data_IF_310207380508
#
_entry.id   IF_310207380508
#
_cell.length_a   1.000
_cell.length_b   1.000
_cell.length_c   1.000
_cell.angle_alpha   90.00
_cell.angle_beta   90.00
_cell.angle_gamma   90.00
#
_symmetry.space_group_name_H-M   'P 1'
#
loop_
_entity.id
_entity.type
_entity.pdbx_description
1 polymer ?
#
# COMPACT_ATOMS: atom_id res chain seq x y z
N UNK A 1 28.09 11.63 -27.32
CA UNK A 1 26.88 11.28 -26.57
C UNK A 1 26.30 12.24 -26.31
N UNK A 2 25.14 12.63 -27.92
CA UNK A 2 24.34 13.58 -28.03
C UNK A 2 23.02 13.79 -26.36
N UNK A 3 22.82 14.95 -26.13
CA UNK A 3 21.73 15.20 -25.22
C UNK A 3 20.52 14.51 -25.70
N UNK A 4 20.19 14.06 -26.87
CA UNK A 4 19.00 13.40 -27.13
C UNK A 4 19.05 12.23 -26.96
N UNK A 5 20.75 11.59 -27.03
CA UNK A 5 20.44 10.00 -27.01
C UNK A 5 20.80 9.89 -25.00
N UNK A 6 21.39 10.42 -24.66
CA UNK A 6 21.67 10.99 -22.91
C UNK A 6 19.85 10.77 -22.76
N UNK A 7 18.94 11.70 -22.99
CA UNK A 7 17.56 11.17 -22.86
C UNK A 7 16.62 10.61 -23.34
N UNK A 8 17.22 9.99 -23.92
CA UNK A 8 16.59 8.33 -24.25
C UNK A 8 16.58 7.46 -23.52
N UNK A 9 18.12 7.08 -23.28
CA UNK A 9 18.96 6.14 -22.10
C UNK A 9 18.04 6.26 -20.48
N UNK A 10 17.67 7.59 -20.28
CA UNK A 10 17.25 8.42 -18.92
C UNK A 10 15.70 7.94 -18.82
N UNK A 11 15.29 7.98 -19.89
CA UNK A 11 13.63 7.58 -19.91
C UNK A 11 13.34 6.30 -19.96
N UNK A 12 14.41 5.26 -20.39
CA UNK A 12 13.73 3.95 -20.64
C UNK A 12 14.64 2.76 -19.21
N UNK A 13 15.90 4.15 -18.92
CA UNK A 13 15.55 3.55 -17.33
C UNK A 13 15.09 3.59 -16.62
N UNK A 14 14.11 5.04 -16.27
CA UNK A 14 13.63 5.62 -15.49
C UNK A 14 11.84 4.52 -15.27
N UNK A 15 11.93 4.58 -16.54
CA UNK A 15 10.56 3.33 -17.08
C UNK A 15 10.77 1.87 -16.13
N UNK A 16 11.79 1.05 -16.28
CA UNK A 16 12.42 -0.09 -15.81
C UNK A 16 12.34 0.02 -14.26
N UNK A 17 13.19 0.91 -13.89
CA UNK A 17 12.92 1.54 -12.39
C UNK A 17 11.85 2.29 -11.93
N UNK A 18 10.73 2.30 -12.08
CA UNK A 18 9.81 2.44 -12.13
C UNK A 18 8.73 1.19 -11.90
N UNK A 19 9.29 0.28 -13.04
CA UNK A 19 8.74 -0.91 -13.12
C UNK A 19 9.24 -1.70 -11.51
N UNK A 20 10.43 -2.18 -11.38
CA UNK A 20 10.69 -2.44 -10.32
C UNK A 20 10.46 -1.77 -9.10
N UNK A 21 10.62 -0.72 -8.83
CA UNK A 21 9.35 -0.31 -7.58
C UNK A 21 7.86 -0.44 -7.54
N UNK A 22 7.10 -0.50 -8.29
CA UNK A 22 6.28 -1.02 -8.92
C UNK A 22 6.19 -2.17 -8.03
N UNK A 23 6.70 -3.23 -8.72
CA UNK A 23 6.72 -5.09 -8.70
C UNK A 23 6.93 -4.93 -7.13
N UNK A 24 8.28 -4.54 -6.22
CA UNK A 24 8.55 -4.17 -5.20
C UNK A 24 7.66 -4.06 -4.27
N UNK A 25 6.80 -2.68 -4.34
CA UNK A 25 6.14 -2.11 -3.44
C UNK A 25 4.55 -3.56 -3.35
N UNK A 26 4.11 -4.01 -4.55
CA UNK A 26 3.27 -5.28 -4.53
C UNK A 26 3.57 -6.02 -3.96
N UNK A 27 4.84 -6.57 -3.80
CA UNK A 27 5.82 -7.53 -3.16
C UNK A 27 5.96 -7.53 -1.51
N UNK A 28 5.94 -6.42 -1.17
CA UNK A 28 6.18 -5.47 0.10
C UNK A 28 4.85 -5.48 0.51
N UNK A 29 3.38 -5.09 0.25
CA UNK A 29 2.82 -5.39 0.49
C UNK A 29 1.86 -7.18 0.65
N UNK A 30 2.11 -7.65 -0.17
CA UNK A 30 1.35 -9.28 -0.08
C UNK A 30 2.65 -9.72 1.54
N UNK A 31 3.74 -9.26 1.76
CA UNK A 31 4.53 -9.81 2.69
C UNK A 31 4.23 -8.85 4.32
N UNK A 32 3.71 -7.77 3.74
CA UNK A 32 3.06 -7.01 5.00
C UNK A 32 1.50 -8.04 5.82
N UNK A 33 1.08 -8.01 4.47
CA UNK A 33 0.00 -9.00 4.56
C UNK A 33 0.23 -10.73 5.17
N UNK A 34 1.17 -10.97 5.00
CA UNK A 34 1.40 -12.28 5.60
C UNK A 34 2.27 -12.56 6.66
N UNK A 35 2.72 -10.74 7.22
CA UNK A 35 3.03 -11.27 8.64
C UNK A 35 2.42 -10.63 9.64
N UNK A 36 0.95 -10.52 9.31
CA UNK A 36 -0.20 -10.20 10.11
C UNK A 36 -0.30 -9.16 10.94
N UNK A 37 0.76 -7.77 10.37
CA UNK A 37 0.15 -6.52 10.84
C UNK A 37 -0.69 -5.60 10.53
N UNK A 38 -1.00 -6.15 8.90
CA UNK A 38 -2.55 -6.00 8.96
C UNK A 38 -3.53 -6.71 7.55
N UNK A 39 -4.65 -7.25 8.59
CA UNK A 39 -5.60 -8.01 7.39
C UNK A 39 -6.34 -7.40 6.30
N UNK A 40 -6.04 -7.13 5.67
CA UNK A 40 -6.55 -6.26 4.31
C UNK A 40 -7.78 -7.12 3.88
N UNK A 41 -7.93 -8.38 3.81
CA UNK A 41 -9.05 -9.34 3.52
C UNK A 41 -10.39 -8.86 4.13
N UNK A 42 -10.18 -8.49 5.38
CA UNK A 42 -11.21 -7.63 6.50
C UNK A 42 -12.56 -7.05 5.87
N UNK A 43 -11.61 -5.93 5.24
CA UNK A 43 -12.28 -5.12 3.99
C UNK A 43 -13.17 -5.36 3.24
N UNK A 44 -12.47 -6.68 2.68
CA UNK A 44 -13.70 -7.28 1.90
C UNK A 44 -15.14 -7.57 2.18
N UNK A 45 -14.95 -8.13 3.43
CA UNK A 45 -16.21 -8.58 3.87
C UNK A 45 -16.98 -7.26 4.51
N UNK A 46 -16.26 -6.20 4.54
CA UNK A 46 -17.31 -4.94 4.49
C UNK A 46 -18.63 -4.76 3.52
N UNK A 47 -18.59 -5.47 2.13
CA UNK A 47 -19.80 -5.23 0.98
C UNK A 47 -20.76 -6.69 1.54
N UNK A 48 -20.21 -7.62 1.92
CA UNK A 48 -20.95 -8.77 2.60
C UNK A 48 -21.85 -8.52 4.06
N UNK A 49 -21.17 -7.64 4.91
CA UNK A 49 -21.69 -7.16 6.03
C UNK A 49 -22.01 -5.61 6.23
N UNK A 50 -23.11 -5.49 5.23
CA UNK A 50 -23.60 -3.63 4.78
C UNK A 50 -25.11 -3.63 5.96
N UNK A 51 -25.67 -4.22 6.69
CA UNK A 51 -26.15 -4.09 7.44
C UNK A 51 -26.13 -3.19 8.50
N UNK A 52 -27.09 -2.86 8.78
CA UNK A 52 -27.08 -1.01 9.65
C UNK A 52 -26.71 -2.00 10.96
N UNK A 53 -26.84 -2.85 11.01
CA UNK A 53 -26.72 -3.14 12.77
C UNK A 53 -25.23 -4.20 12.66
N UNK A 54 -24.51 -3.77 11.57
CA UNK A 54 -23.12 -4.84 11.63
C UNK A 54 -21.85 -4.26 12.76
N UNK A 55 -21.23 -5.22 12.88
CA UNK A 55 -20.01 -4.77 14.14
C UNK A 55 -19.28 -3.57 12.89
N UNK A 56 -18.55 -2.46 13.90
CA UNK A 56 -17.53 -1.74 12.79
C UNK A 56 -15.80 -2.64 12.65
N UNK A 57 -15.45 -2.62 11.79
CA UNK A 57 -14.47 -2.78 11.07
C UNK A 57 -13.27 -3.34 11.80
N UNK A 58 -12.93 -1.72 12.42
CA UNK A 58 -11.43 -1.19 13.02
C UNK A 58 -12.69 -1.13 14.60
N UNK A 59 -11.62 -1.24 15.36
CA UNK A 59 -12.07 -0.97 16.82
C UNK A 59 -11.63 0.27 17.51
N UNK A 60 -12.02 1.06 17.32
CA UNK A 60 -11.64 2.76 17.49
C UNK A 60 -10.10 2.70 18.35
N UNK A 61 -9.51 1.72 19.27
CA UNK A 61 -8.53 2.06 20.06
C UNK A 61 -7.47 2.16 19.08
N UNK A 62 -7.42 1.23 17.71
CA UNK A 62 -6.25 1.15 16.50
C UNK A 62 -6.03 2.81 15.73
N UNK A 63 -7.09 3.11 15.80
CA UNK A 63 -7.35 4.79 15.58
C UNK A 63 -6.05 6.18 16.45
N UNK A 64 -6.52 5.68 17.99
CA UNK A 64 -5.92 6.82 18.66
C UNK A 64 -4.18 6.74 18.81
N UNK A 65 -3.78 4.97 18.78
CA UNK A 65 -2.04 4.76 18.49
C UNK A 65 -1.77 5.32 17.86
N UNK A 66 -2.30 5.25 16.05
CA UNK A 66 -2.04 5.77 15.16
C UNK A 66 -2.06 7.36 15.20
N UNK A 67 -3.02 8.11 15.28
CA UNK A 67 -3.00 9.27 15.63
C UNK A 67 -1.94 9.93 16.70
N UNK A 68 -1.32 9.32 17.62
CA UNK A 68 -0.73 9.58 18.67
C UNK A 68 0.59 9.24 17.91
N UNK A 69 0.95 8.56 17.28
CA UNK A 69 2.36 8.30 16.73
C UNK A 69 2.45 9.02 15.65
N UNK A 70 1.71 9.52 15.12
CA UNK A 70 2.14 10.81 14.11
C UNK A 70 2.23 11.66 14.63
N UNK A 71 2.42 12.26 15.83
CA UNK A 71 1.95 13.53 16.33
C UNK A 71 3.16 13.30 17.27
N UNK A 72 4.03 12.71 17.45
CA UNK A 72 5.52 12.50 17.68
C UNK A 72 7.02 12.17 17.07
#
# INVERSE_FOLDING_TARGET
MDIRNIQGYANFFMTIFLVIILYGYIIHLYRSEKKGEKDYEKYGNIALDDEVTSTPIEDGSDTQSKSEEKNR
#
